data_IF_230602498352
#
_entry.id   IF_230602498352
#
_cell.length_a   1.000
_cell.length_b   1.000
_cell.length_c   1.000
_cell.angle_alpha   90.00
_cell.angle_beta   90.00
_cell.angle_gamma   90.00
#
_symmetry.space_group_name_H-M   'P 1'
#
loop_
_entity.id
_entity.type
_entity.pdbx_description
1 polymer ?
#
# COMPACT_ATOMS: atom_id res chain seq x y z
N UNK A 1 12.96 -13.18 25.64
CA UNK A 1 13.38 -11.75 24.88
C UNK A 1 14.78 -10.91 25.45
N UNK A 2 14.63 -10.74 26.27
CA UNK A 2 15.98 -9.87 27.47
C UNK A 2 17.53 -10.57 27.07
N UNK A 3 17.30 -11.82 26.66
CA UNK A 3 18.85 -12.68 26.18
C UNK A 3 18.98 -12.11 24.76
N UNK A 4 18.16 -12.14 24.06
CA UNK A 4 18.21 -11.78 22.64
C UNK A 4 18.55 -10.28 22.07
N UNK A 5 18.25 -9.46 23.03
CA UNK A 5 18.19 -8.47 23.10
C UNK A 5 19.88 -7.66 22.94
N UNK A 6 20.80 -8.44 23.74
CA UNK A 6 21.93 -8.25 23.89
C UNK A 6 22.58 -9.22 23.44
N UNK A 7 21.98 -9.85 22.41
CA UNK A 7 22.98 -10.88 21.40
C UNK A 7 24.09 -10.33 20.68
N UNK A 8 25.37 -10.53 21.01
CA UNK A 8 26.60 -9.81 20.58
C UNK A 8 26.32 -9.64 18.71
N UNK A 9 26.17 -10.78 18.18
CA UNK A 9 26.00 -10.62 16.83
C UNK A 9 24.52 -10.76 16.23
N UNK A 10 24.83 -10.52 14.87
CA UNK A 10 23.68 -10.33 14.17
C UNK A 10 22.73 -11.33 14.22
N UNK A 11 21.07 -11.11 14.57
CA UNK A 11 20.04 -12.00 14.97
C UNK A 11 19.36 -11.76 13.15
N UNK A 12 18.74 -12.93 12.85
CA UNK A 12 17.96 -13.35 11.85
C UNK A 12 16.64 -13.83 12.50
N UNK A 13 15.18 -13.73 12.52
CA UNK A 13 14.43 -13.99 13.50
C UNK A 13 13.02 -13.77 12.05
N UNK A 14 12.08 -14.78 12.68
CA UNK A 14 10.87 -14.66 11.54
C UNK A 14 9.87 -14.65 13.09
N UNK A 15 9.00 -13.86 13.07
CA UNK A 15 8.10 -14.47 14.45
C UNK A 15 6.42 -13.79 14.25
N UNK A 16 5.71 -14.24 14.69
CA UNK A 16 4.36 -13.49 13.83
C UNK A 16 3.70 -12.65 15.49
N UNK A 17 4.38 -12.81 16.54
CA UNK A 17 4.70 -11.93 17.96
C UNK A 17 4.97 -10.51 17.46
N UNK A 18 3.76 -9.35 17.74
CA UNK A 18 4.40 -8.16 17.33
C UNK A 18 5.16 -8.01 18.90
N UNK A 19 4.96 -7.73 19.56
CA UNK A 19 5.49 -7.41 21.05
C UNK A 19 6.93 -8.26 21.05
N UNK A 20 6.91 -8.88 20.59
CA UNK A 20 8.00 -10.12 20.41
C UNK A 20 9.27 -9.16 19.41
N UNK A 21 8.58 -9.14 18.53
CA UNK A 21 9.17 -8.12 17.04
C UNK A 21 10.08 -6.57 17.79
N UNK A 22 8.97 -6.40 19.03
CA UNK A 22 8.93 -4.97 19.51
C UNK A 22 10.41 -4.64 19.98
N UNK A 23 10.18 -5.72 21.05
CA UNK A 23 11.51 -5.75 21.81
C UNK A 23 12.52 -6.46 21.84
N UNK A 24 12.86 -7.21 20.47
CA UNK A 24 14.10 -7.27 20.37
C UNK A 24 14.48 -6.84 19.10
N UNK A 25 13.84 -6.54 17.99
CA UNK A 25 14.12 -6.50 16.33
C UNK A 25 14.55 -4.61 16.51
N UNK A 26 15.66 -4.17 15.82
CA UNK A 26 16.05 -2.44 15.29
C UNK A 26 15.89 -2.38 13.78
N UNK A 27 15.07 -3.15 13.00
CA UNK A 27 14.96 -3.17 11.96
C UNK A 27 13.71 -4.23 11.52
N UNK A 28 13.37 -3.83 10.90
CA UNK A 28 12.25 -5.11 9.93
C UNK A 28 12.81 -4.74 8.20
N UNK A 29 12.76 -6.20 7.88
CA UNK A 29 12.44 -6.75 6.59
C UNK A 29 11.58 -7.25 5.92
N UNK A 30 10.95 -6.02 5.09
CA UNK A 30 9.78 -6.93 4.23
C UNK A 30 9.98 -7.58 2.83
N UNK A 31 9.40 -8.62 2.83
CA UNK A 31 9.64 -9.19 1.17
C UNK A 31 8.40 -9.09 0.45
N UNK A 32 7.85 -8.56 -0.14
CA UNK A 32 6.79 -8.26 -1.02
C UNK A 32 7.68 -8.14 -2.33
N UNK A 33 6.51 -9.19 -3.24
CA UNK A 33 6.30 -8.75 -5.21
C UNK A 33 7.98 -9.23 -5.83
N UNK A 34 8.62 -9.87 -4.68
CA UNK A 34 10.44 -10.38 -4.92
C UNK A 34 11.05 -9.38 -4.62
N UNK A 35 10.89 -8.71 -3.90
CA UNK A 35 11.36 -7.18 -3.68
C UNK A 35 11.80 -7.49 -2.09
N UNK A 36 12.89 -7.12 -1.04
CA UNK A 36 13.40 -6.98 -0.59
C UNK A 36 13.48 -5.57 0.28
N UNK A 37 12.79 -4.89 1.28
CA UNK A 37 12.71 -3.52 1.42
C UNK A 37 12.77 -3.32 3.18
N UNK A 38 13.71 -2.60 3.28
CA UNK A 38 14.68 -2.15 5.18
C UNK A 38 13.80 -1.20 5.54
N UNK A 39 13.13 -1.30 6.56
CA UNK A 39 12.93 -0.22 7.71
C UNK A 39 13.53 -0.26 8.82
N UNK A 40 14.18 0.62 9.15
CA UNK A 40 14.75 1.11 10.61
C UNK A 40 13.69 1.37 11.87
N UNK A 41 13.96 0.66 12.50
CA UNK A 41 13.22 0.93 14.00
C UNK A 41 12.49 -0.64 14.19
N UNK A 42 11.68 -0.62 15.59
CA UNK A 42 10.89 -1.76 15.32
C UNK A 42 9.86 -1.94 14.51
N UNK A 43 8.80 -2.79 15.22
CA UNK A 43 7.46 -3.54 14.00
C UNK A 43 6.32 -2.00 14.68
N UNK A 44 5.81 -1.56 15.29
CA UNK A 44 5.06 -0.48 15.25
C UNK A 44 5.88 0.66 14.67
N UNK A 45 7.03 1.23 14.48
CA UNK A 45 7.92 1.52 13.25
C UNK A 45 7.31 1.85 12.46
N UNK A 46 7.71 0.66 11.53
CA UNK A 46 7.86 0.10 10.44
C UNK A 46 5.91 -0.17 9.88
N UNK A 47 5.05 -0.68 10.78
CA UNK A 47 3.54 -0.56 10.21
C UNK A 47 3.32 1.12 10.07
N UNK A 48 3.39 1.99 11.07
CA UNK A 48 3.75 3.38 10.59
C UNK A 48 4.28 4.14 9.29
N UNK A 49 5.54 3.82 9.09
CA UNK A 49 6.10 3.98 7.90
C UNK A 49 5.21 3.50 6.63
N UNK A 50 5.05 2.15 7.15
CA UNK A 50 4.50 1.44 6.04
C UNK A 50 3.13 2.28 4.98
N UNK A 51 1.84 2.44 6.42
CA UNK A 51 1.27 3.37 6.22
C UNK A 51 1.15 4.76 5.31
N UNK A 52 1.84 5.37 5.83
CA UNK A 52 2.67 6.84 5.39
C UNK A 52 3.08 6.84 3.91
N UNK A 53 3.67 5.36 3.87
CA UNK A 53 4.59 5.52 1.75
C UNK A 53 3.17 5.20 1.18
N UNK A 54 2.40 3.92 1.48
CA UNK A 54 1.28 3.79 0.97
C UNK A 54 -0.14 5.07 0.92
N UNK A 55 -0.07 5.94 1.73
CA UNK A 55 -1.06 6.85 1.44
C UNK A 55 -0.07 7.81 0.66
N UNK A 56 1.48 8.12 0.94
CA UNK A 56 1.93 9.35 -0.31
C UNK A 56 1.42 8.64 -1.89
N UNK A 57 1.74 7.39 -1.88
CA UNK A 57 2.11 6.66 -2.91
C UNK A 57 0.60 6.68 -3.95
N UNK A 58 -0.59 6.58 -2.99
CA UNK A 58 -1.88 6.77 -3.33
C UNK A 58 -2.20 7.76 -4.23
N UNK A 59 -1.93 9.14 -3.33
CA UNK A 59 -2.18 10.47 -3.36
C UNK A 59 -1.22 10.85 -4.42
N UNK A 60 -0.10 10.38 -4.54
CA UNK A 60 0.90 10.59 -6.35
C UNK A 60 0.01 9.78 -7.12
N UNK A 61 -0.59 8.83 -7.03
CA UNK A 61 -1.33 8.15 -8.58
C UNK A 61 -2.50 8.68 -8.48
N UNK A 62 -3.17 9.25 -7.66
CA UNK A 62 -4.26 9.62 -7.55
C UNK A 62 -4.25 11.52 -8.69
N UNK A 63 -3.31 11.99 -8.38
CA UNK A 63 -2.99 13.04 -8.94
C UNK A 63 -2.28 13.40 -10.00
N UNK A 64 -1.59 12.23 -10.57
CA UNK A 64 -1.23 11.44 -11.91
C UNK A 64 -2.36 11.36 -12.61
N UNK A 65 -3.11 10.80 -11.91
CA UNK A 65 -4.52 10.34 -12.90
C UNK A 65 -5.60 11.51 -13.32
N UNK A 66 -5.75 12.20 -12.15
CA UNK A 66 -6.80 13.89 -12.65
C UNK A 66 -5.77 14.47 -13.57
N UNK A 67 -4.29 14.58 -13.44
CA UNK A 67 -3.82 15.43 -14.55
C UNK A 67 -3.67 14.66 -16.02
N UNK A 68 -3.77 13.40 -16.19
CA UNK A 68 -4.04 12.51 -17.27
C UNK A 68 -5.28 12.94 -17.59
N UNK A 69 -6.19 12.80 -16.90
CA UNK A 69 -7.73 13.06 -17.15
C UNK A 69 -7.84 14.18 -17.99
N UNK A 70 -7.63 15.27 -17.04
CA UNK A 70 -7.39 16.77 -17.67
C UNK A 70 -6.94 17.24 -19.20
N UNK A 71 -5.57 16.37 -19.04
CA UNK A 71 -4.81 16.58 -20.58
C UNK A 71 -5.82 16.11 -21.31
N UNK A 72 -6.46 14.88 -21.08
CA UNK A 72 -7.12 13.89 -22.17
C UNK A 72 -8.60 14.67 -22.54
N UNK A 73 -9.46 15.29 -21.64
CA UNK A 73 -10.41 16.28 -21.71
C UNK A 73 -10.03 17.12 -22.80
N UNK A 74 -8.82 18.18 -22.31
CA UNK A 74 -8.82 19.10 -23.33
C UNK A 74 -7.89 18.47 -24.76
N UNK A 75 -7.31 17.67 -25.09
CA UNK A 75 -6.86 17.19 -26.29
C UNK A 75 -8.35 16.69 -27.29
N UNK A 76 -9.43 16.31 -26.46
CA UNK A 76 -10.72 15.66 -26.80
C UNK A 76 -11.34 16.87 -27.62
N UNK A 77 -11.37 17.97 -26.61
CA UNK A 77 -12.42 19.32 -26.80
C UNK A 77 -11.39 20.35 -27.69
N UNK A 78 -10.45 20.22 -27.32
CA UNK A 78 -9.30 21.31 -28.34
C UNK A 78 -8.69 21.18 -29.57
N UNK A 79 -8.56 19.62 -29.82
CA UNK A 79 -7.59 18.61 -31.06
C UNK A 79 -7.80 18.90 -31.99
N UNK A 80 -9.09 19.32 -32.59
CA UNK A 80 -9.61 19.97 -33.93
C UNK A 80 -10.15 21.65 -34.08
N UNK A 81 -9.82 22.17 -32.58
CA UNK A 81 -10.48 23.72 -32.62
C UNK A 81 -9.40 24.53 -33.39
N UNK A 82 -9.38 25.71 -32.62
CA UNK A 82 -8.67 26.88 -33.55
C UNK A 82 -7.42 26.23 -33.78
N UNK A 83 -6.69 26.98 -34.65
CA UNK A 83 -5.23 26.74 -35.00
C UNK A 83 -4.14 27.05 -33.63
N UNK A 84 -4.81 28.21 -33.01
CA UNK A 84 -3.71 28.18 -31.59
C UNK A 84 -3.69 27.39 -30.49
N UNK A 85 -4.91 26.89 -30.51
CA UNK A 85 -5.78 25.22 -29.36
C UNK A 85 -5.48 24.13 -29.82
N UNK A 86 -5.33 23.56 -31.02
CA UNK A 86 -4.86 22.26 -31.67
C UNK A 86 -3.71 22.75 -31.65
N UNK A 87 -2.73 23.46 -31.34
CA UNK A 87 -1.20 23.60 -31.21
C UNK A 87 -0.88 23.52 -29.52
N UNK A 88 -1.50 23.82 -29.14
CA UNK A 88 -1.53 23.46 -27.47
C UNK A 88 -2.16 21.79 -27.34
N UNK A 89 -3.09 21.29 -27.59
CA UNK A 89 -3.39 19.86 -27.63
C UNK A 89 -2.32 19.29 -28.15
N UNK A 90 -1.29 19.22 -29.29
CA UNK A 90 -0.59 18.84 -29.60
C UNK A 90 0.64 18.47 -28.83
N UNK A 91 0.75 19.75 -28.31
CA UNK A 91 2.15 19.98 -27.12
C UNK A 91 1.48 19.12 -25.95
N UNK A 92 0.55 19.19 -25.31
CA UNK A 92 -0.07 18.36 -24.14
C UNK A 92 -0.57 16.86 -24.21
N UNK A 93 -0.27 16.34 -25.54
CA UNK A 93 -0.54 15.33 -26.18
C UNK A 93 0.74 14.45 -26.21
N UNK A 94 1.97 15.02 -26.73
CA UNK A 94 3.58 15.01 -26.17
C UNK A 94 3.83 14.75 -24.79
N UNK A 95 3.35 15.40 -23.70
CA UNK A 95 3.38 15.29 -22.69
C UNK A 95 2.86 14.44 -22.00
N UNK A 96 1.75 14.01 -21.99
CA UNK A 96 1.17 13.09 -22.02
C UNK A 96 1.99 11.95 -22.32
N UNK A 97 2.28 11.45 -23.08
CA UNK A 97 3.22 10.58 -24.09
C UNK A 97 4.19 10.26 -23.39
N UNK A 98 5.13 11.22 -22.86
CA UNK A 98 6.46 10.84 -22.20
C UNK A 98 6.35 11.05 -20.77
N UNK A 99 4.81 11.54 -19.94
CA UNK A 99 4.53 10.95 -18.48
C UNK A 99 4.37 9.28 -18.80
N UNK A 100 3.41 8.54 -19.45
CA UNK A 100 3.24 7.46 -19.48
C UNK A 100 4.54 6.52 -20.20
N UNK A 101 5.73 6.89 -20.57
CA UNK A 101 6.97 5.98 -21.32
C UNK A 101 7.54 6.06 -19.78
N UNK A 102 7.79 7.31 -19.32
CA UNK A 102 8.30 7.32 -17.54
C UNK A 102 7.89 6.76 -16.78
N UNK A 103 6.55 6.09 -16.72
CA UNK A 103 6.23 5.14 -15.89
C UNK A 103 5.37 5.73 -15.11
N UNK A 104 4.13 5.26 -15.04
CA UNK A 104 3.17 6.14 -13.58
C UNK A 104 3.28 5.11 -12.62
N UNK A 105 2.70 6.10 -11.13
CA UNK A 105 2.99 5.59 -10.03
C UNK A 105 1.76 4.45 -10.23
N UNK A 106 2.31 3.57 -9.52
CA UNK A 106 1.02 2.62 -9.38
C UNK A 106 0.43 2.49 -8.24
N UNK A 107 -1.14 1.98 -8.26
CA UNK A 107 -2.07 1.96 -7.91
C UNK A 107 -1.38 1.01 -6.09
N UNK A 108 -1.16 1.25 -5.13
CA UNK A 108 -1.18 0.19 -3.84
C UNK A 108 -2.72 -0.27 -4.15
N UNK A 109 -2.55 -1.79 -3.64
CA UNK A 109 -3.26 -2.83 -3.64
C UNK A 109 -2.88 -2.93 -2.34
N UNK A 110 -3.85 -2.85 -0.95
CA UNK A 110 -4.34 -3.60 -0.04
C UNK A 110 -4.22 -5.02 -0.14
N UNK A 111 -3.36 -5.86 1.47
CA UNK A 111 -3.77 -7.15 1.59
C UNK A 111 -5.05 -8.00 1.13
N UNK A 112 -5.25 -8.70 1.17
CA UNK A 112 -6.89 -9.52 0.99
C UNK A 112 -6.83 -9.97 2.04
N UNK A 113 -7.84 -9.25 2.32
CA UNK A 113 -8.42 -9.96 3.99
C UNK A 113 -9.66 -10.84 3.83
N UNK A 114 -9.23 -11.84 4.53
CA UNK A 114 -10.24 -12.66 4.12
C UNK A 114 -11.21 -12.75 5.57
N UNK A 115 -12.76 -12.28 4.89
CA UNK A 115 -13.91 -12.29 5.71
C UNK A 115 -14.55 -13.43 6.07
N UNK A 116 -14.23 -13.71 7.05
CA UNK A 116 -15.66 -14.95 7.36
C UNK A 116 -16.75 -14.39 7.84
N UNK A 117 -17.70 -15.14 7.44
CA UNK A 117 -19.07 -14.80 7.80
C UNK A 117 -19.54 -16.48 8.90
N UNK A 118 -19.97 -15.93 9.87
CA UNK A 118 -20.79 -17.05 10.66
C UNK A 118 -22.09 -16.88 10.93
N UNK A 119 -22.96 -17.74 10.29
CA UNK A 119 -24.23 -18.00 10.43
C UNK A 119 -24.82 -17.59 12.01
N UNK A 120 -25.74 -17.49 12.04
CA UNK A 120 -26.14 -17.08 14.22
C UNK A 120 -26.77 -18.84 14.15
N UNK A 121 -25.52 -18.92 15.62
CA UNK A 121 -26.05 -20.53 15.84
C UNK A 121 -27.51 -20.44 16.39
N UNK A 122 -28.17 -19.73 16.55
CA UNK A 122 -29.89 -20.03 17.28
C UNK A 122 -29.33 -19.86 19.01
N UNK A 123 -30.24 -20.54 19.41
CA UNK A 123 -30.14 -20.40 21.24
C UNK A 123 -28.64 -21.57 21.29
N UNK A 124 -28.13 -21.47 21.97
CA UNK A 124 -27.16 -22.21 22.61
C UNK A 124 -27.34 -22.41 24.48
N UNK A 125 -27.15 -23.35 24.85
CA UNK A 125 -27.92 -23.96 25.72
C UNK A 125 -26.98 -23.54 27.20
N UNK A 126 -25.23 -23.41 26.55
CA UNK A 126 -23.94 -23.67 27.21
C UNK A 126 -23.32 -22.39 26.90
N UNK A 127 -22.45 -22.13 27.96
CA UNK A 127 -21.50 -21.03 27.80
C UNK A 127 -20.28 -21.26 26.60
N UNK A 128 -20.51 -20.54 25.90
CA UNK A 128 -19.94 -20.43 24.12
C UNK A 128 -19.88 -19.15 23.85
N UNK A 129 -18.23 -18.96 23.18
CA UNK A 129 -17.92 -17.59 23.34
C UNK A 129 -18.62 -17.36 21.64
N UNK A 130 -19.33 -16.41 21.51
CA UNK A 130 -19.87 -15.75 19.87
C UNK A 130 -18.77 -14.91 19.44
N UNK A 131 -18.27 -15.71 18.05
CA UNK A 131 -17.53 -14.79 17.22
C UNK A 131 -18.54 -13.99 16.33
N UNK A 132 -18.71 -12.49 16.40
CA UNK A 132 -19.38 -11.90 15.28
C UNK A 132 -18.75 -11.34 14.02
N UNK A 133 -17.60 -10.93 14.29
CA UNK A 133 -16.67 -11.31 13.04
C UNK A 133 -15.11 -11.61 12.90
N UNK A 134 -14.74 -12.21 12.12
CA UNK A 134 -13.13 -12.55 12.19
C UNK A 134 -12.91 -12.24 11.03
N UNK A 135 -11.47 -11.22 10.38
CA UNK A 135 -10.87 -10.84 9.87
C UNK A 135 -9.32 -11.39 9.93
N UNK A 136 -8.87 -12.04 8.82
CA UNK A 136 -7.19 -12.66 8.85
C UNK A 136 -6.61 -11.22 7.65
N UNK A 137 -5.67 -11.03 8.15
CA UNK A 137 -4.87 -10.20 6.91
C UNK A 137 -4.05 -11.57 6.69
N UNK A 138 -3.74 -11.59 5.44
CA UNK A 138 -2.94 -12.31 5.13
C UNK A 138 -1.63 -11.65 4.39
N UNK A 139 -0.42 -11.80 4.91
CA UNK A 139 0.71 -12.02 4.79
C UNK A 139 1.49 -12.27 3.26
#
# INVERSE_FOLDING_TARGET
ERQLVNYPRCLVVISHSQDFLNGVCNHIILMSRHKLTYFGGNYDQYVRTRCELEENQMKRFKWEQDQIASMKDYIARFGHGNKKMARQAQSKEKVLQKMVAGGLAERVEGDKTLTFYFPDPGKIHHLSFKFIKLAFDMD
#
